data_IF_757497990147
#
_entry.id   IF_757497990147
#
_cell.length_a   1.000
_cell.length_b   1.000
_cell.length_c   1.000
_cell.angle_alpha   90.00
_cell.angle_beta   90.00
_cell.angle_gamma   90.00
#
_symmetry.space_group_name_H-M   'P 1'
#
loop_
_entity.id
_entity.type
_entity.pdbx_description
1 polymer ?
#
# COMPACT_ATOMS: atom_id res chain seq x y z
N UNK A 1 48.77 4.12 -43.41
CA UNK A 1 48.38 4.93 -42.57
C UNK A 1 48.60 3.91 -41.01
N UNK A 2 48.95 4.06 -40.29
CA UNK A 2 48.82 3.21 -38.57
C UNK A 2 48.12 4.20 -38.02
N UNK A 3 46.65 3.14 -37.20
CA UNK A 3 45.98 4.24 -35.94
C UNK A 3 46.94 4.16 -34.96
N UNK A 4 47.26 5.52 -34.19
CA UNK A 4 47.59 5.57 -33.05
C UNK A 4 47.00 5.21 -31.60
N UNK A 5 47.48 4.55 -30.49
CA UNK A 5 46.70 4.05 -29.35
C UNK A 5 46.98 5.56 -28.70
N UNK A 6 45.48 6.19 -27.88
CA UNK A 6 45.93 6.80 -26.64
C UNK A 6 45.57 6.19 -25.70
N UNK A 7 46.43 6.05 -24.44
CA UNK A 7 46.65 5.00 -23.47
C UNK A 7 46.29 6.45 -22.30
N UNK A 8 45.09 6.23 -21.46
CA UNK A 8 44.88 7.12 -20.47
C UNK A 8 45.05 6.30 -19.20
N UNK A 9 46.15 7.24 -18.06
CA UNK A 9 46.63 6.59 -17.25
C UNK A 9 45.23 7.36 -16.18
N UNK A 10 44.64 6.71 -15.22
CA UNK A 10 43.98 7.01 -14.09
C UNK A 10 44.80 6.90 -13.06
N UNK A 11 45.35 8.30 -12.39
CA UNK A 11 46.20 8.57 -11.05
C UNK A 11 44.94 7.99 -10.48
N UNK A 12 45.07 7.53 -9.07
CA UNK A 12 44.56 6.81 -7.85
C UNK A 12 45.16 7.55 -7.06
N UNK A 13 44.65 8.80 -6.28
CA UNK A 13 44.90 9.40 -4.94
C UNK A 13 44.21 8.66 -3.67
N UNK A 14 45.59 7.62 -3.45
CA UNK A 14 45.08 7.47 -1.58
C UNK A 14 45.33 8.69 -1.00
N UNK A 15 44.57 9.27 -0.12
CA UNK A 15 44.33 9.87 1.02
C UNK A 15 44.45 8.82 2.31
N UNK A 16 45.26 8.92 2.95
CA UNK A 16 45.47 8.51 4.11
C UNK A 16 45.11 9.09 5.50
N UNK A 17 43.92 8.87 6.49
CA UNK A 17 43.71 9.91 7.42
C UNK A 17 44.24 9.05 8.58
N UNK A 18 45.08 9.80 9.85
CA UNK A 18 45.58 8.69 10.39
C UNK A 18 44.87 9.61 12.04
N UNK A 19 44.61 8.38 12.46
CA UNK A 19 43.48 8.93 13.57
C UNK A 19 44.38 8.97 14.79
N UNK A 20 44.45 10.20 15.72
CA UNK A 20 45.32 10.15 17.14
C UNK A 20 44.51 10.09 18.24
N UNK A 21 44.42 8.54 18.64
CA UNK A 21 43.71 8.59 19.93
C UNK A 21 44.72 9.14 21.28
N UNK A 22 43.83 10.31 21.94
CA UNK A 22 43.96 10.30 23.84
C UNK A 22 43.10 9.69 24.33
N UNK A 23 44.14 8.93 25.37
CA UNK A 23 43.63 8.15 26.39
C UNK A 23 43.21 9.60 27.38
N UNK A 24 41.98 9.27 27.70
CA UNK A 24 41.82 9.52 29.03
C UNK A 24 41.21 8.84 30.32
N UNK A 25 41.72 8.77 31.56
CA UNK A 25 41.52 7.81 32.78
C UNK A 25 40.14 8.51 33.03
N UNK A 26 39.41 7.13 34.11
CA UNK A 26 38.26 7.33 34.23
C UNK A 26 37.98 8.42 35.96
N UNK A 27 38.08 9.39 36.58
CA UNK A 27 38.08 9.84 38.27
C UNK A 27 36.68 8.91 38.32
N UNK A 28 37.01 8.35 39.66
CA UNK A 28 35.71 7.49 40.79
C UNK A 28 35.15 9.19 41.72
N UNK A 29 34.42 9.35 41.31
CA UNK A 29 33.29 9.84 42.12
C UNK A 29 32.20 9.29 42.84
N UNK A 30 32.15 8.91 44.00
CA UNK A 30 30.86 8.44 44.90
C UNK A 30 29.78 8.89 45.28
N UNK A 31 28.64 8.27 45.23
CA UNK A 31 27.14 9.03 45.51
C UNK A 31 27.09 9.46 46.95
N UNK A 32 26.55 10.16 47.31
CA UNK A 32 26.40 11.23 48.44
C UNK A 32 24.66 10.82 48.92
N UNK A 33 24.68 10.12 49.85
CA UNK A 33 23.84 9.39 50.44
C UNK A 33 22.55 10.56 51.20
N UNK A 34 21.30 10.81 50.59
CA UNK A 34 20.29 11.47 50.89
C UNK A 34 19.27 11.31 51.93
N UNK A 35 19.29 10.97 52.72
CA UNK A 35 18.39 10.75 54.08
C UNK A 35 17.33 11.28 53.77
N UNK A 36 16.06 10.35 53.46
CA UNK A 36 14.49 10.78 53.11
C UNK A 36 13.46 9.86 53.88
N UNK A 37 12.84 11.41 55.07
CA UNK A 37 12.22 10.85 56.19
C UNK A 37 11.08 10.40 55.65
N UNK A 38 10.07 9.33 56.45
CA UNK A 38 9.16 8.88 56.27
C UNK A 38 7.76 9.64 56.58
N UNK A 39 7.12 10.26 55.76
CA UNK A 39 5.94 10.57 56.23
C UNK A 39 4.55 10.11 55.68
N UNK A 40 3.75 9.15 56.52
CA UNK A 40 2.57 7.72 55.51
C UNK A 40 1.47 9.44 55.56
N UNK A 41 0.88 8.67 54.33
CA UNK A 41 -0.45 9.45 54.33
C UNK A 41 -1.15 8.39 53.63
N UNK A 42 -1.92 8.16 53.91
CA UNK A 42 -3.09 6.84 53.05
C UNK A 42 -3.99 7.59 52.55
N UNK A 43 -4.07 7.84 51.08
CA UNK A 43 -5.20 7.92 51.02
C UNK A 43 -5.85 6.74 49.97
N UNK A 44 -6.30 6.37 50.22
CA UNK A 44 -7.34 5.04 49.11
C UNK A 44 -8.15 6.12 48.45
N UNK A 45 -7.97 5.88 47.22
CA UNK A 45 -8.70 6.51 45.89
C UNK A 45 -8.46 5.14 45.03
N UNK A 46 -8.67 3.51 44.91
CA UNK A 46 -9.02 3.12 43.63
C UNK A 46 -9.62 3.10 42.50
N UNK A 47 -9.21 4.07 42.13
CA UNK A 47 -9.94 4.37 40.97
C UNK A 47 -9.11 3.19 39.69
N UNK A 48 -9.83 1.80 39.69
CA UNK A 48 -9.29 1.10 38.53
C UNK A 48 -10.18 1.44 37.73
N UNK A 49 -9.18 2.04 36.50
CA UNK A 49 -9.62 2.53 35.38
C UNK A 49 -10.02 1.59 34.58
N UNK A 50 -11.58 0.93 34.64
CA UNK A 50 -11.75 0.06 33.82
C UNK A 50 -11.73 0.25 32.21
N UNK A 51 -10.76 -0.11 31.78
CA UNK A 51 -10.21 0.25 30.12
C UNK A 51 -11.01 -0.83 29.65
N UNK A 52 -11.96 -1.62 29.42
CA UNK A 52 -12.95 -2.48 29.00
C UNK A 52 -13.87 -1.86 28.16
N UNK A 53 -14.43 -0.59 28.33
CA UNK A 53 -15.18 -0.44 27.40
C UNK A 53 -15.44 1.17 26.91
N UNK A 54 -14.26 0.70 25.75
CA UNK A 54 -14.23 1.76 24.68
C UNK A 54 -14.69 0.90 23.57
N UNK A 55 -15.78 0.50 23.62
CA UNK A 55 -16.90 0.45 22.13
C UNK A 55 -16.90 1.01 20.86
N UNK A 56 -15.75 0.49 20.34
CA UNK A 56 -14.59 1.38 19.21
C UNK A 56 -15.90 1.15 18.12
N UNK A 57 -16.75 1.63 18.06
CA UNK A 57 -17.91 1.74 16.47
C UNK A 57 -16.75 2.40 15.15
N UNK A 58 -16.80 0.76 14.60
CA UNK A 58 -15.65 1.05 12.84
C UNK A 58 -16.23 2.87 12.16
N UNK A 59 -16.92 3.02 12.31
CA UNK A 59 -17.35 4.45 12.05
C UNK A 59 -17.14 5.94 12.61
N UNK A 60 -16.32 5.57 13.95
CA UNK A 60 -16.15 6.94 14.18
C UNK A 60 -14.83 7.17 14.14
N UNK A 61 -13.72 6.51 13.09
CA UNK A 61 -12.74 7.16 12.84
C UNK A 61 -12.45 7.76 11.74
N UNK A 62 -13.68 8.24 11.03
CA UNK A 62 -14.20 9.09 9.39
C UNK A 62 -14.09 10.00 10.01
N UNK A 63 -13.32 11.02 9.88
CA UNK A 63 -13.50 12.59 10.28
C UNK A 63 -14.61 13.62 9.45
N UNK A 64 -14.79 13.11 8.20
CA UNK A 64 -16.54 13.29 7.72
C UNK A 64 -16.97 12.14 7.48
N UNK A 65 -18.37 12.48 7.62
CA UNK A 65 -19.52 11.07 7.68
C UNK A 65 -19.22 10.63 6.25
N UNK A 66 -19.66 8.79 5.67
CA UNK A 66 -20.07 8.74 3.88
C UNK A 66 -20.54 10.06 3.39
N UNK A 67 -20.66 10.12 2.41
CA UNK A 67 -21.44 10.43 0.88
C UNK A 67 -22.84 9.87 1.43
N UNK A 68 -23.82 10.50 0.99
CA UNK A 68 -24.95 9.43 0.78
C UNK A 68 -24.43 8.42 0.19
N UNK A 69 -24.95 7.06 0.02
CA UNK A 69 -24.64 6.18 -0.89
C UNK A 69 -23.58 5.08 -0.80
N UNK A 70 -22.41 6.03 0.01
CA UNK A 70 -20.97 5.17 0.20
C UNK A 70 -20.87 5.22 1.53
N UNK A 71 -20.20 3.96 1.55
CA UNK A 71 -20.01 3.62 3.10
C UNK A 71 -18.74 3.73 3.61
N UNK A 72 -17.23 4.11 2.98
CA UNK A 72 -16.25 5.14 3.36
C UNK A 72 -16.11 6.71 2.67
N UNK A 73 -15.81 7.43 3.70
CA UNK A 73 -15.42 8.86 3.36
C UNK A 73 -14.17 9.05 2.26
N UNK A 74 -14.28 10.33 1.51
CA UNK A 74 -13.14 10.67 0.87
C UNK A 74 -12.25 11.27 1.48
N UNK A 75 -10.54 10.81 1.57
CA UNK A 75 -9.47 11.15 1.72
C UNK A 75 -9.19 12.32 0.60
N UNK A 76 -9.71 13.88 1.57
CA UNK A 76 -9.61 14.35 0.30
C UNK A 76 -7.47 15.42 0.52
N UNK A 77 -7.22 15.36 -1.08
CA UNK A 77 -6.56 16.83 -0.91
C UNK A 77 -4.77 15.71 -0.31
N UNK A 78 -4.73 14.07 -1.15
CA UNK A 78 -3.61 13.54 -0.65
C UNK A 78 -2.17 13.52 -1.99
N UNK A 79 -1.63 14.46 -0.95
CA UNK A 79 -0.02 13.47 -2.07
C UNK A 79 -0.21 12.27 -2.33
N UNK A 80 0.26 12.49 -3.54
CA UNK A 80 0.25 11.05 -4.54
C UNK A 80 1.28 10.89 -5.52
N UNK A 81 2.00 9.92 -5.34
CA UNK A 81 3.01 9.51 -6.06
C UNK A 81 2.90 8.28 -7.07
N UNK A 82 4.32 8.45 -8.21
CA UNK A 82 3.56 6.83 -9.07
C UNK A 82 4.78 6.31 -8.66
N UNK A 83 4.88 5.08 -8.69
CA UNK A 83 5.87 3.96 -8.56
C UNK A 83 5.51 2.52 -9.54
N UNK A 84 5.67 1.85 -9.61
CA UNK A 84 5.55 0.48 -10.80
C UNK A 84 6.57 -0.63 -10.25
N UNK A 85 5.83 -2.02 -10.39
CA UNK A 85 6.08 -3.61 -10.11
C UNK A 85 7.98 -3.25 -11.08
N UNK A 86 8.60 -3.46 -10.13
CA UNK A 86 10.08 -3.85 -10.83
C UNK A 86 10.32 -2.80 -10.93
N UNK A 87 10.54 -1.57 -10.21
CA UNK A 87 11.37 -0.04 -10.35
C UNK A 87 12.35 -0.38 -8.87
N UNK A 88 13.35 0.07 -9.57
CA UNK A 88 14.57 -0.21 -9.03
C UNK A 88 14.96 1.22 -7.98
N UNK A 89 15.70 0.63 -6.90
CA UNK A 89 15.93 1.92 -5.89
C UNK A 89 16.60 3.06 -6.57
N UNK A 90 15.67 4.61 -5.96
CA UNK A 90 16.20 5.71 -6.74
C UNK A 90 16.45 6.31 -5.03
N UNK A 91 17.11 7.74 -5.43
CA UNK A 91 16.86 9.18 -3.84
C UNK A 91 15.82 9.31 -3.43
N UNK A 92 14.64 8.91 -3.81
CA UNK A 92 13.40 9.26 -3.15
C UNK A 92 12.43 8.42 -3.33
N UNK A 93 12.86 6.97 -3.60
CA UNK A 93 12.57 5.98 -3.39
C UNK A 93 13.62 4.49 -2.59
N UNK A 94 13.69 4.60 -1.64
CA UNK A 94 15.21 3.66 -1.67
C UNK A 94 14.51 2.47 -1.44
N UNK A 95 13.27 1.89 -1.95
CA UNK A 95 13.16 0.29 -1.88
C UNK A 95 12.61 0.28 -3.01
N UNK A 96 13.16 -1.35 -3.55
CA UNK A 96 12.98 -2.04 -4.88
C UNK A 96 11.58 -2.56 -4.75
N UNK A 97 11.00 -2.07 -5.79
CA UNK A 97 9.45 -2.50 -6.10
C UNK A 97 9.06 -3.96 -6.99
N UNK A 98 10.21 -4.84 -6.97
CA UNK A 98 10.53 -5.97 -7.12
C UNK A 98 9.27 -7.33 -6.27
N UNK A 99 9.40 -7.12 -5.02
CA UNK A 99 8.20 -7.62 -4.20
C UNK A 99 7.27 -6.52 -3.70
N UNK A 100 6.12 -6.88 -3.23
CA UNK A 100 5.12 -6.06 -2.92
C UNK A 100 5.28 -6.82 -1.25
N UNK A 101 4.75 -5.66 -0.10
CA UNK A 101 3.95 -6.63 0.68
C UNK A 101 3.87 -7.54 1.22
N UNK A 102 2.61 -7.93 0.21
CA UNK A 102 2.02 -9.30 0.27
C UNK A 102 2.24 -10.58 -1.26
N UNK A 103 3.58 -10.18 -1.81
CA UNK A 103 3.55 -10.93 -3.03
C UNK A 103 5.06 -11.20 -3.28
N UNK A 104 5.74 -11.81 -2.96
CA UNK A 104 7.42 -12.15 -2.49
C UNK A 104 8.07 -12.29 -4.13
N UNK A 105 7.25 -12.49 -5.17
CA UNK A 105 7.86 -12.67 -6.40
C UNK A 105 6.76 -11.77 -7.61
N UNK A 106 6.51 -10.84 -7.02
CA UNK A 106 5.46 -9.65 -7.61
C UNK A 106 5.74 -9.35 -8.94
N UNK A 107 6.97 -8.75 -9.82
CA UNK A 107 7.48 -8.91 -10.71
C UNK A 107 6.89 -9.88 -11.67
N UNK A 108 7.16 -11.13 -11.26
CA UNK A 108 7.51 -12.55 -11.85
C UNK A 108 5.79 -12.43 -12.46
N UNK A 109 5.29 -13.00 -10.72
CA UNK A 109 3.24 -12.70 -11.43
C UNK A 109 2.73 -11.52 -11.86
N UNK A 110 3.29 -10.76 -11.96
CA UNK A 110 2.58 -9.75 -13.02
C UNK A 110 3.25 -10.17 -14.23
N UNK A 111 4.37 -10.45 -14.54
CA UNK A 111 4.53 -11.29 -15.70
C UNK A 111 5.59 -10.15 -16.63
N UNK A 112 5.81 -9.47 -15.46
CA UNK A 112 7.29 -8.31 -16.12
C UNK A 112 7.14 -7.09 -15.52
N UNK A 113 8.29 -6.06 -15.82
CA UNK A 113 8.53 -4.49 -14.79
C UNK A 113 7.08 -4.07 -16.20
N UNK A 114 6.67 -3.20 -14.91
CA UNK A 114 5.31 -2.24 -15.58
C UNK A 114 6.18 -0.81 -15.65
N UNK A 115 6.12 -0.92 -16.88
CA UNK A 115 7.47 0.26 -17.27
C UNK A 115 6.62 1.58 -17.47
N UNK A 116 7.17 2.62 -16.49
CA UNK A 116 5.84 3.46 -16.54
C UNK A 116 6.37 4.87 -18.13
N UNK A 117 7.70 4.31 -18.98
CA UNK A 117 7.44 5.37 -20.18
C UNK A 117 6.50 5.09 -21.19
N UNK A 118 5.04 6.01 -21.21
CA UNK A 118 4.21 5.94 -21.88
C UNK A 118 4.97 5.57 -23.69
N UNK A 119 5.95 5.72 -23.97
CA UNK A 119 6.17 5.23 -25.18
C UNK A 119 6.32 3.78 -25.43
N UNK A 120 6.35 2.92 -24.33
CA UNK A 120 6.44 1.55 -24.20
C UNK A 120 4.98 0.88 -23.57
N UNK A 121 3.83 2.24 -23.50
CA UNK A 121 2.32 1.00 -23.05
C UNK A 121 1.63 1.68 -24.17
N UNK A 122 0.19 0.62 -24.10
CA UNK A 122 -0.28 0.73 -24.70
C UNK A 122 -1.94 0.37 -24.07
N UNK A 123 -2.80 1.30 -24.22
CA UNK A 123 -4.32 0.84 -23.44
C UNK A 123 -3.84 0.73 -21.66
N UNK A 124 -3.27 1.35 -21.52
CA UNK A 124 -2.75 1.18 -19.94
C UNK A 124 -1.78 0.17 -19.78
N UNK A 125 -1.63 -0.49 -20.56
CA UNK A 125 -0.46 -1.81 -20.00
C UNK A 125 0.49 -1.74 -20.59
N UNK A 126 1.59 -2.44 -20.34
CA UNK A 126 3.32 -2.78 -20.88
C UNK A 126 2.78 -2.80 -22.21
N UNK A 127 3.65 -2.45 -23.24
CA UNK A 127 3.01 -2.77 -24.94
C UNK A 127 3.85 -3.94 -25.47
N UNK A 128 4.78 -4.87 -24.31
CA UNK A 128 5.46 -5.79 -24.87
C UNK A 128 5.20 -7.25 -24.18
N UNK A 129 3.76 -6.80 -22.80
CA UNK A 129 3.30 -8.26 -22.59
C UNK A 129 1.91 -8.06 -22.09
N UNK A 130 1.25 -8.83 -22.28
CA UNK A 130 -0.28 -9.00 -21.28
C UNK A 130 -0.11 -9.02 -19.73
N UNK A 131 -0.22 -8.45 -18.66
CA UNK A 131 0.13 -8.69 -17.29
C UNK A 131 -1.06 -9.42 -16.63
N UNK A 132 -0.24 -10.37 -15.71
CA UNK A 132 -1.36 -11.07 -15.20
C UNK A 132 -1.89 -11.05 -13.68
N UNK A 133 -1.90 -9.85 -13.51
CA UNK A 133 -2.54 -8.68 -12.75
C UNK A 133 -2.99 -7.41 -13.27
N UNK A 134 -3.56 -7.09 -12.28
CA UNK A 134 -4.68 -6.01 -12.56
C UNK A 134 -3.73 -4.77 -12.55
N UNK A 135 -3.16 -4.32 -13.70
CA UNK A 135 -2.31 -2.95 -13.93
C UNK A 135 -2.60 -1.44 -13.36
N UNK A 136 -4.12 -1.55 -12.96
CA UNK A 136 -4.49 -0.71 -12.25
C UNK A 136 -4.45 -0.94 -10.60
N UNK A 137 -3.47 -0.81 -10.26
CA UNK A 137 -2.92 -0.86 -8.45
C UNK A 137 -2.84 -0.12 -7.48
N UNK A 138 -2.62 0.20 -6.81
CA UNK A 138 -2.09 1.06 -5.71
C UNK A 138 -1.55 0.55 -4.38
N UNK A 139 -0.64 1.66 -3.48
CA UNK A 139 -0.33 0.99 -2.46
C UNK A 139 -1.09 2.77 -1.50
N UNK A 140 -1.30 2.16 0.13
CA UNK A 140 -1.03 2.84 0.88
C UNK A 140 -0.62 2.45 2.46
N UNK A 141 0.17 3.39 2.99
CA UNK A 141 1.32 3.05 4.24
C UNK A 141 0.18 2.46 5.26
N UNK A 142 -0.33 1.27 5.11
CA UNK A 142 -0.56 0.05 5.92
C UNK A 142 -0.38 -1.11 5.76
N UNK A 143 0.14 -2.19 6.42
CA UNK A 143 0.44 -3.57 5.81
C UNK A 143 -0.23 -4.20 7.38
N UNK A 144 -1.16 -5.22 7.20
CA UNK A 144 -2.33 -5.56 8.20
C UNK A 144 -1.34 -6.60 8.73
N UNK A 145 -0.35 -6.97 7.66
CA UNK A 145 0.75 -8.10 8.38
C UNK A 145 1.67 -7.93 9.73
N UNK A 146 2.03 -8.65 10.11
CA UNK A 146 3.21 -8.92 11.38
C UNK A 146 4.13 -9.99 10.76
N UNK A 147 4.93 -10.23 11.64
CA UNK A 147 5.92 -11.04 11.04
C UNK A 147 5.30 -12.75 11.66
N UNK A 148 4.09 -12.33 12.43
CA UNK A 148 3.41 -13.95 12.67
C UNK A 148 2.02 -13.06 12.64
N UNK A 149 1.33 -13.68 12.15
CA UNK A 149 -0.27 -13.46 11.70
C UNK A 149 -0.39 -11.76 11.25
N UNK A 150 -1.24 -11.56 11.80
CA UNK A 150 -1.95 -10.00 11.65
C UNK A 150 -1.13 -8.92 12.34
N UNK A 151 -1.64 -7.91 12.39
CA UNK A 151 -1.15 -7.07 13.47
C UNK A 151 -2.24 -6.71 14.44
N UNK A 152 -1.99 -6.16 16.16
CA UNK A 152 -2.91 -6.72 16.57
C UNK A 152 -4.12 -5.69 16.37
N UNK A 153 -4.03 -4.20 16.20
CA UNK A 153 -5.21 -3.46 15.74
C UNK A 153 -5.85 -3.79 14.70
N UNK A 154 -5.45 -4.85 13.53
CA UNK A 154 -6.11 -5.10 12.65
C UNK A 154 -7.44 -5.63 12.47
N UNK A 155 -7.59 -6.22 13.21
CA UNK A 155 -9.08 -6.71 13.66
C UNK A 155 -9.65 -5.48 14.28
N UNK A 156 -9.67 -4.78 14.61
CA UNK A 156 -10.70 -3.40 14.94
C UNK A 156 -10.04 -2.49 14.24
N UNK A 157 -9.34 -1.86 13.19
CA UNK A 157 -9.69 -0.69 12.63
C UNK A 157 -9.51 -1.10 10.79
N UNK A 158 -9.20 -2.18 10.67
CA UNK A 158 -9.55 -2.50 8.96
C UNK A 158 -11.33 -2.77 8.62
N UNK A 159 -11.91 -2.38 8.42
CA UNK A 159 -13.66 -2.63 8.25
C UNK A 159 -13.85 -3.54 7.88
N UNK A 160 -13.64 -4.18 7.13
CA UNK A 160 -13.74 -5.75 6.71
C UNK A 160 -13.20 -6.84 7.12
N UNK A 161 -12.55 -6.63 7.92
CA UNK A 161 -11.38 -7.14 8.28
C UNK A 161 -11.83 -8.99 8.22
N UNK A 162 -13.17 -9.23 9.61
CA UNK A 162 -13.63 -10.58 9.65
C UNK A 162 -14.29 -11.06 8.52
N UNK A 163 -14.54 -10.33 7.62
CA UNK A 163 -15.40 -10.84 6.40
C UNK A 163 -14.20 -11.20 5.23
N UNK A 164 -13.18 -10.44 5.01
CA UNK A 164 -11.95 -10.73 4.29
C UNK A 164 -11.09 -11.81 4.91
N UNK A 165 -11.03 -12.28 6.45
CA UNK A 165 -10.28 -13.26 6.80
C UNK A 165 -9.89 -14.45 6.59
N UNK A 166 -8.82 -14.73 5.90
CA UNK A 166 -8.78 -16.43 5.30
C UNK A 166 -7.76 -17.19 6.22
N UNK A 167 -7.32 -16.93 7.36
CA UNK A 167 -6.73 -17.43 8.41
C UNK A 167 -5.10 -16.22 8.55
N UNK A 168 -4.45 -16.63 9.24
CA UNK A 168 -2.79 -15.92 9.92
C UNK A 168 -2.04 -15.47 8.55
N UNK A 169 -2.10 -16.33 7.42
CA UNK A 169 -0.84 -16.25 6.11
C UNK A 169 -1.33 -15.16 5.44
N UNK A 170 -2.74 -14.71 4.96
CA UNK A 170 -3.73 -14.10 4.10
C UNK A 170 -3.84 -12.74 4.59
N UNK A 171 -2.93 -11.77 4.15
CA UNK A 171 -3.92 -10.23 4.19
C UNK A 171 -5.34 -9.54 3.95
N UNK A 172 -5.67 -9.09 4.67
CA UNK A 172 -7.23 -9.01 4.57
C UNK A 172 -7.37 -7.34 3.77
N UNK A 173 -6.37 -6.63 3.46
CA UNK A 173 -6.22 -5.77 2.86
C UNK A 173 -6.07 -5.56 1.42
N UNK A 174 -4.85 -6.83 1.22
CA UNK A 174 -4.77 -6.87 -0.49
C UNK A 174 -6.07 -7.17 -1.03
N UNK A 175 -5.82 -6.63 -2.37
CA UNK A 175 -6.70 -6.40 -3.84
C UNK A 175 -8.40 -5.77 -3.39
N UNK A 176 -8.52 -5.01 -1.90
CA UNK A 176 -9.33 -4.08 -1.66
C UNK A 176 -9.20 -3.05 -2.73
N UNK A 177 -10.35 -3.04 -3.47
CA UNK A 177 -10.59 -2.02 -4.44
C UNK A 177 -10.85 -0.27 -3.87
N UNK A 178 -10.24 0.62 -4.56
CA UNK A 178 -9.66 2.06 -4.12
C UNK A 178 -10.15 3.18 -4.97
N UNK A 179 -11.73 3.89 -4.84
CA UNK A 179 -11.72 4.78 -6.19
C UNK A 179 -10.73 5.94 -5.79
N UNK A 180 -9.99 6.48 -6.65
CA UNK A 180 -9.26 7.70 -6.75
C UNK A 180 -9.69 8.64 -7.88
N UNK A 181 -9.64 9.79 -7.36
CA UNK A 181 -10.24 10.93 -8.38
C UNK A 181 -9.45 12.09 -8.41
N UNK A 182 -9.31 12.83 -9.71
CA UNK A 182 -8.35 14.06 -10.04
C UNK A 182 -9.37 14.51 -11.21
N UNK A 183 -9.63 16.06 -10.46
CA UNK A 183 -10.72 16.87 -11.44
C UNK A 183 -11.87 15.85 -10.99
N UNK A 184 -12.40 16.31 -12.57
CA UNK A 184 -13.74 15.11 -12.83
C UNK A 184 -13.36 13.95 -13.06
N UNK A 185 -12.23 12.79 -12.89
CA UNK A 185 -12.26 11.53 -13.23
C UNK A 185 -11.60 10.96 -12.22
N UNK A 186 -12.00 9.60 -12.25
CA UNK A 186 -12.01 8.38 -11.10
C UNK A 186 -11.45 7.29 -11.62
N UNK A 187 -10.41 6.78 -11.49
CA UNK A 187 -10.11 5.87 -11.62
C UNK A 187 -10.29 4.71 -10.46
N UNK A 188 -10.77 3.17 -11.07
CA UNK A 188 -10.11 2.25 -9.70
C UNK A 188 -9.46 1.44 -9.72
N UNK A 189 -8.68 1.17 -8.77
CA UNK A 189 -7.54 0.32 -8.34
C UNK A 189 -7.71 -0.50 -7.37
N UNK A 190 -6.81 -1.25 -7.16
CA UNK A 190 -6.44 -2.75 -6.36
C UNK A 190 -5.46 -2.44 -5.13
N UNK A 191 -5.16 -2.36 -3.88
CA UNK A 191 -4.31 -2.16 -3.19
C UNK A 191 -3.30 -3.36 -3.49
N UNK A 192 -2.77 -3.46 -3.85
CA UNK A 192 -1.59 -4.54 -3.79
C UNK A 192 -0.21 -4.50 -3.50
N UNK A 193 -0.02 -2.92 -2.47
CA UNK A 193 1.17 -2.94 -1.24
C UNK A 193 1.11 -1.51 -0.68
N UNK A 194 1.73 -2.14 0.18
CA UNK A 194 2.18 -1.08 1.63
C UNK A 194 3.40 -0.09 1.51
N UNK A 195 2.60 0.98 1.35
CA UNK A 195 3.64 2.38 0.71
C UNK A 195 2.82 3.54 0.66
N UNK A 196 2.91 5.19 0.79
CA UNK A 196 4.59 5.36 0.36
C UNK A 196 5.28 5.10 1.96
N UNK A 197 6.50 4.78 2.15
CA UNK A 197 7.62 4.81 3.26
C UNK A 197 7.15 3.59 4.13
N UNK A 198 5.68 4.32 4.77
CA UNK A 198 5.33 3.56 6.10
C UNK A 198 4.47 2.14 5.41
N UNK A 199 4.46 1.53 6.69
CA UNK A 199 3.10 0.19 6.71
C UNK A 199 2.61 -0.19 7.74
N UNK A 200 2.58 1.12 8.89
CA UNK A 200 2.09 1.09 9.64
C UNK A 200 0.83 2.39 10.51
N UNK A 201 0.78 2.97 9.07
CA UNK A 201 -0.32 4.18 9.37
C UNK A 201 -1.80 4.04 9.22
N UNK A 202 -1.97 3.35 10.37
CA UNK A 202 -3.72 2.84 10.32
C UNK A 202 -4.50 4.06 10.48
N UNK A 203 -4.09 5.07 11.51
CA UNK A 203 -4.53 6.10 11.83
C UNK A 203 -5.37 7.34 10.55
N UNK A 204 -4.07 6.97 10.01
CA UNK A 204 -4.29 7.90 8.62
C UNK A 204 -5.01 6.91 7.21
N UNK A 205 -5.01 5.36 7.38
CA UNK A 205 -5.58 4.67 6.35
C UNK A 205 -7.00 4.92 6.41
N UNK A 206 -7.21 4.16 7.78
CA UNK A 206 -9.06 3.75 8.06
C UNK A 206 -9.19 5.13 9.21
N UNK A 207 -8.26 5.96 9.94
CA UNK A 207 -8.95 6.93 10.59
C UNK A 207 -8.84 8.09 10.06
N UNK A 208 -8.64 9.09 11.02
CA UNK A 208 -8.69 10.86 9.93
C UNK A 208 -7.66 11.87 10.29
N UNK A 209 -6.06 10.72 10.59
CA UNK A 209 -5.00 11.52 10.24
C UNK A 209 -4.66 11.92 8.79
N UNK A 210 -3.45 13.06 8.85
CA UNK A 210 -2.83 13.20 7.46
C UNK A 210 -2.04 12.48 7.16
N UNK A 211 -1.36 11.87 5.95
CA UNK A 211 -0.27 11.22 6.13
C UNK A 211 1.05 12.00 6.96
N UNK A 212 1.64 11.41 7.13
CA UNK A 212 2.85 11.44 7.90
C UNK A 212 4.15 12.34 6.51
N UNK A 213 4.98 13.04 7.61
CA UNK A 213 5.72 13.82 6.67
C UNK A 213 7.18 12.82 5.84
N UNK A 214 7.23 12.47 4.79
CA UNK A 214 8.08 11.41 4.11
C UNK A 214 9.29 12.67 3.23
N UNK A 215 9.76 11.96 2.43
CA UNK A 215 10.58 12.45 1.19
C UNK A 215 10.04 13.04 0.25
N UNK A 216 8.92 12.48 0.14
CA UNK A 216 7.83 12.80 -1.42
C UNK A 216 6.63 14.05 -0.86
N UNK A 217 7.03 15.05 0.06
CA UNK A 217 5.86 16.12 0.45
C UNK A 217 4.88 15.11 1.07
N UNK A 218 5.27 14.49 2.04
CA UNK A 218 4.17 13.69 2.83
C UNK A 218 2.93 12.89 2.20
N UNK A 219 3.97 12.28 1.23
CA UNK A 219 2.92 11.60 0.18
C UNK A 219 1.89 10.11 1.35
N UNK A 220 1.10 9.90 0.78
CA UNK A 220 -0.08 9.11 1.31
C UNK A 220 -0.69 7.92 0.06
N UNK A 221 -0.57 8.57 -0.97
CA UNK A 221 -1.32 7.21 -2.12
C UNK A 221 0.13 7.66 -2.72
N UNK A 222 0.40 5.93 -3.48
CA UNK A 222 1.51 5.88 -4.48
C UNK A 222 0.35 4.75 -5.60
N UNK A 223 0.04 5.01 -6.92
CA UNK A 223 -0.76 4.71 -8.04
C UNK A 223 0.52 4.05 -8.91
N UNK A 224 -0.10 3.09 -9.75
CA UNK A 224 0.37 2.78 -11.06
C UNK A 224 0.34 3.49 -11.88
N UNK A 225 1.15 3.66 -13.02
CA UNK A 225 1.30 3.89 -14.31
C UNK A 225 -0.15 3.90 -14.72
N UNK A 226 -0.35 2.64 -15.01
CA UNK A 226 -2.05 3.17 -15.98
C UNK A 226 -2.86 3.98 -14.69
N UNK A 227 -3.24 4.17 -13.75
CA UNK A 227 -3.86 4.69 -12.83
C UNK A 227 -3.45 6.39 -13.14
N UNK A 228 -1.66 6.70 -13.51
CA UNK A 228 -1.31 7.84 -13.85
C UNK A 228 -1.82 8.30 -14.99
N UNK A 229 -1.66 7.02 -16.03
CA UNK A 229 -2.20 7.79 -17.74
C UNK A 229 -3.04 7.79 -17.17
N UNK A 230 -4.15 7.01 -16.64
CA UNK A 230 -5.68 7.48 -17.23
C UNK A 230 -6.26 8.64 -16.23
N UNK A 231 -5.38 8.99 -15.15
CA UNK A 231 -6.09 10.07 -14.48
C UNK A 231 -5.45 11.65 -14.90
N UNK A 232 -3.86 11.27 -15.60
CA UNK A 232 -3.26 12.04 -15.30
C UNK A 232 -2.79 12.80 -15.06
N UNK A 233 -1.79 11.95 -13.52
CA UNK A 233 -1.19 12.76 -12.75
C UNK A 233 -0.19 13.06 -13.48
N UNK A 234 1.00 13.74 -12.62
CA UNK A 234 2.40 13.88 -12.48
C UNK A 234 3.13 12.93 -11.73
N UNK A 235 4.30 13.09 -11.47
CA UNK A 235 5.32 12.26 -10.74
C UNK A 235 4.88 12.08 -9.68
N UNK A 236 4.37 13.70 -9.06
CA UNK A 236 3.84 13.89 -7.33
C UNK A 236 2.74 14.99 -7.83
N UNK A 237 1.65 14.45 -7.36
CA UNK A 237 0.61 15.39 -7.75
C UNK A 237 -0.48 15.39 -6.56
N UNK A 238 -2.10 15.67 -7.01
CA UNK A 238 -3.02 15.68 -5.66
C UNK A 238 -4.13 14.87 -5.88
N UNK A 239 -4.39 13.86 -5.15
CA UNK A 239 -5.82 12.98 -5.13
C UNK A 239 -6.34 13.12 -4.37
N UNK A 240 -8.29 13.28 -4.18
CA UNK A 240 -8.68 12.10 -3.57
C UNK A 240 -9.16 10.89 -3.71
N UNK A 241 -8.66 10.05 -2.73
CA UNK A 241 -8.95 8.69 -2.64
C UNK A 241 -10.47 8.08 -1.75
N UNK A 242 -10.98 6.73 -1.89
CA UNK A 242 -11.32 6.61 -0.55
C UNK A 242 -11.85 4.92 -0.71
N UNK A 243 -11.92 4.30 -0.30
CA UNK A 243 -12.02 2.47 -0.41
C UNK A 243 -14.02 2.60 -0.84
N UNK A 244 -14.23 1.40 -1.76
CA UNK A 244 -15.23 1.29 -2.16
C UNK A 244 -15.15 -0.20 -2.04
N UNK A 245 -16.76 -0.39 -1.62
CA UNK A 245 -17.05 -1.83 -1.86
C UNK A 245 -17.36 -2.24 -3.55
N UNK A 246 -16.75 -3.78 -3.85
CA UNK A 246 -16.41 -4.12 -5.39
C UNK A 246 -18.27 -4.04 -6.65
N UNK A 247 -19.50 -3.76 -5.60
CA UNK A 247 -20.40 -3.73 -6.18
C UNK A 247 -20.77 -1.82 -6.79
N UNK A 248 -19.79 -1.40 -6.06
CA UNK A 248 -19.23 0.37 -6.16
C UNK A 248 -18.45 0.15 -7.23
N UNK A 249 -17.75 -0.60 -8.23
CA UNK A 249 -16.80 -0.42 -8.97
C UNK A 249 -17.73 -0.60 -10.00
N UNK A 250 -17.73 0.63 -11.35
CA UNK A 250 -18.41 0.69 -12.71
C UNK A 250 -17.25 -0.50 -13.34
N UNK A 251 -17.79 -1.21 -14.65
CA UNK A 251 -16.27 -1.44 -15.68
C UNK A 251 -15.89 -0.09 -16.39
N UNK A 252 -14.25 -0.43 -16.79
CA UNK A 252 -13.59 0.51 -16.90
C UNK A 252 -12.28 -0.29 -17.35
N UNK A 253 -11.39 0.82 -17.58
CA UNK A 253 -9.97 -0.15 -18.38
C UNK A 253 -9.56 -0.86 -17.25
N UNK A 254 -9.53 -0.67 -15.86
CA UNK A 254 -9.55 -1.87 -14.82
C UNK A 254 -10.31 -2.82 -14.66
N UNK A 255 -11.26 -3.02 -15.47
CA UNK A 255 -11.77 -4.48 -15.38
C UNK A 255 -11.60 -5.79 -16.51
N UNK A 256 -10.25 -5.02 -17.51
CA UNK A 256 -9.68 -6.54 -18.61
C UNK A 256 -9.12 -7.35 -18.31
N UNK A 257 -8.41 -7.00 -17.53
CA UNK A 257 -6.77 -7.62 -17.37
C UNK A 257 -6.40 -8.11 -15.90
N UNK A 258 -6.06 -9.16 -15.94
CA UNK A 258 -5.69 -9.80 -14.64
C UNK A 258 -6.27 -10.98 -13.87
N UNK A 259 -5.32 -11.76 -13.23
CA UNK A 259 -5.87 -13.16 -12.86
C UNK A 259 -6.08 -12.57 -11.28
N UNK A 260 -5.79 -12.22 -10.54
CA UNK A 260 -6.29 -11.36 -9.52
C UNK A 260 -7.61 -10.12 -9.34
N UNK A 261 -7.24 -9.81 -10.72
CA UNK A 261 -8.65 -8.97 -10.73
C UNK A 261 -10.54 -9.26 -10.54
N UNK A 262 -10.96 -9.31 -9.88
CA UNK A 262 -12.69 -9.01 -9.12
C UNK A 262 -13.62 -9.49 -10.90
N UNK A 263 -13.30 -8.39 -11.49
CA UNK A 263 -13.71 -8.49 -12.55
C UNK A 263 -13.70 -9.69 -13.49
N UNK A 264 -12.17 -10.16 -14.04
CA UNK A 264 -12.13 -11.40 -14.15
C UNK A 264 -12.29 -12.67 -13.87
N UNK A 265 -12.27 -12.41 -12.77
CA UNK A 265 -12.68 -13.81 -11.58
C UNK A 265 -13.95 -13.94 -11.85
N UNK A 266 -14.70 -13.07 -11.51
CA UNK A 266 -16.27 -13.45 -11.56
C UNK A 266 -16.47 -13.92 -13.20
N UNK A 267 -16.44 -13.13 -14.12
CA UNK A 267 -16.69 -13.52 -15.32
C UNK A 267 -16.48 -14.64 -15.90
N UNK A 268 -14.76 -15.22 -15.42
CA UNK A 268 -14.60 -16.62 -15.49
C UNK A 268 -15.41 -17.98 -14.83
N UNK A 269 -15.77 -17.67 -13.50
CA UNK A 269 -17.17 -18.37 -12.66
C UNK A 269 -18.30 -18.36 -13.55
N UNK A 270 -18.88 -17.02 -13.88
CA UNK A 270 -20.12 -17.28 -14.09
C UNK A 270 -20.07 -17.49 -15.80
N UNK A 271 -18.76 -17.87 -16.52
CA UNK A 271 -18.37 -18.69 -17.99
C UNK A 271 -18.52 -20.39 -17.59
N UNK A 272 -17.91 -20.51 -16.45
CA UNK A 272 -17.90 -21.79 -16.09
C UNK A 272 -19.60 -22.47 -15.57
N UNK A 273 -20.16 -22.01 -15.01
CA UNK A 273 -21.44 -22.00 -14.46
C UNK A 273 -22.66 -22.66 -15.92
N UNK A 274 -22.28 -21.49 -16.63
CA UNK A 274 -23.23 -21.24 -18.02
C UNK A 274 -22.84 -23.01 -19.07
N UNK A 275 -21.34 -23.28 -18.97
CA UNK A 275 -20.86 -24.22 -19.53
C UNK A 275 -21.23 -25.45 -19.02
N UNK A 276 -21.63 -25.52 -17.36
CA UNK A 276 -22.14 -26.47 -16.44
C UNK A 276 -24.04 -26.77 -16.54
N UNK A 277 -24.33 -25.53 -16.49
CA UNK A 277 -25.80 -25.65 -17.11
C UNK A 277 -26.41 -27.17 -17.88
N UNK A 278 -27.23 -27.65 -17.45
CA UNK A 278 -27.77 -29.03 -18.36
C UNK A 278 -28.55 -27.89 -19.58
N UNK A 279 -28.33 -28.63 -20.45
CA UNK A 279 -28.29 -28.12 -21.90
C UNK A 279 -30.26 -28.62 -21.82
N UNK A 280 -31.14 -27.49 -21.88
CA UNK A 280 -32.62 -28.26 -21.42
C UNK A 280 -33.01 -29.00 -23.08
N UNK A 281 -32.95 -30.42 -22.84
CA UNK A 281 -33.55 -31.27 -24.22
C UNK A 281 -34.99 -30.81 -24.39
N UNK A 282 -34.78 -29.87 -25.57
CA UNK A 282 -36.01 -29.66 -26.46
C UNK A 282 -36.82 -31.29 -26.43
N UNK A 283 -37.79 -30.82 -25.70
CA UNK A 283 -38.99 -31.73 -25.90
C UNK A 283 -39.14 -31.88 -27.19
N UNK A 284 -39.06 -32.35 -28.08
CA UNK A 284 -39.89 -32.62 -29.53
C UNK A 284 -41.25 -32.89 -29.45
N UNK A 285 -42.22 -32.43 -29.32
CA UNK A 285 -43.62 -32.89 -29.24
C UNK A 285 -44.00 -33.28 -30.80
N UNK A 286 -43.54 -34.67 -30.96
CA UNK A 286 -44.04 -35.29 -32.30
C UNK A 286 -45.86 -35.02 -32.40
N UNK A 287 -46.14 -34.41 -33.14
CA UNK A 287 -47.72 -34.47 -33.06
C UNK A 287 -47.68 -35.70 -34.20
#
# INVERSE_FOLDING_TARGET
MKPGKFTHTIAVILSSVTSLFAHGTPSKEEPAKTKFSKKSQRSTDDRVLDVTSVAFTPGQLAGNPPEPGHRYPWKRKIVTTVFWIGEKPAGNNPVPNRVSSWDKEWTKNYGGIDDPDPAHRSNYIPAKFTPRQNPFYCALPYNDKAKEGHRPEAPRVVPWFNQAYQGPAVSTCKSRWVAIRKGNRTAYAQWEDAGPFRTDHWQYVFGNERPKPNLNKGAGLDVSPAVRDYLGVKETDVTDWRFVDFSEVPRGPWSTVGENNTFVINDRKKGEELAEAPRRSGSVIAR
#
